data_IF_113321701685
#
_entry.id   IF_113321701685
#
_cell.length_a   1.000
_cell.length_b   1.000
_cell.length_c   1.000
_cell.angle_alpha   90.00
_cell.angle_beta   90.00
_cell.angle_gamma   90.00
#
_symmetry.space_group_name_H-M   'P 1'
#
loop_
_entity.id
_entity.type
_entity.pdbx_description
1 polymer ?
#
# COMPACT_ATOMS: atom_id res chain seq x y z
N UNK A 1 -14.33 -0.15 -30.58
CA UNK A 1 -13.96 -0.03 -29.19
C UNK A 1 -12.91 0.53 -29.33
N UNK A 2 -12.61 0.88 -28.10
CA UNK A 2 -11.55 1.29 -27.91
C UNK A 2 -10.31 1.05 -27.05
N UNK A 3 -9.29 1.79 -27.25
CA UNK A 3 -7.47 0.41 -26.97
C UNK A 3 -7.69 0.38 -25.39
N UNK A 4 -6.29 -0.27 -25.12
CA UNK A 4 -6.40 -0.52 -24.13
C UNK A 4 -5.79 0.59 -23.63
N UNK A 5 -4.76 1.01 -24.55
CA UNK A 5 -3.91 2.59 -24.00
C UNK A 5 -5.03 3.51 -23.86
N UNK A 6 -6.36 3.58 -24.67
CA UNK A 6 -6.61 4.31 -24.36
C UNK A 6 -7.81 4.80 -23.27
N UNK A 7 -8.04 3.62 -22.90
CA UNK A 7 -8.80 3.15 -21.51
C UNK A 7 -7.91 3.42 -20.38
N UNK A 8 -6.71 2.95 -20.40
CA UNK A 8 -5.58 3.35 -19.23
C UNK A 8 -5.15 4.94 -19.23
N UNK A 9 -5.11 5.78 -20.22
CA UNK A 9 -4.60 6.99 -19.96
C UNK A 9 -5.94 8.04 -19.46
N UNK A 10 -7.40 7.26 -19.63
CA UNK A 10 -8.61 7.84 -19.28
C UNK A 10 -8.54 7.68 -17.98
N UNK A 11 -8.55 5.94 -17.62
CA UNK A 11 -8.32 6.03 -15.98
C UNK A 11 -7.65 6.83 -15.44
N UNK A 12 -6.26 7.01 -15.62
CA UNK A 12 -5.28 7.09 -15.58
C UNK A 12 -5.50 9.29 -15.15
N UNK A 13 -5.84 10.02 -15.79
CA UNK A 13 -6.60 10.84 -16.12
C UNK A 13 -8.03 11.45 -16.20
N UNK A 14 -8.87 10.85 -15.50
CA UNK A 14 -10.14 11.15 -15.59
C UNK A 14 -10.87 10.15 -14.69
N UNK A 15 -10.43 8.79 -14.22
CA UNK A 15 -11.32 8.09 -13.38
C UNK A 15 -11.95 7.53 -13.94
N UNK A 16 -12.53 7.50 -15.11
CA UNK A 16 -13.61 6.74 -15.84
C UNK A 16 -13.81 5.06 -15.98
N UNK A 17 -14.50 5.11 -14.54
CA UNK A 17 -14.75 3.31 -14.62
C UNK A 17 -15.09 2.69 -15.25
N UNK A 18 -16.10 3.06 -16.26
CA UNK A 18 -17.31 2.53 -17.11
C UNK A 18 -16.68 1.88 -18.27
N UNK A 19 -15.73 1.71 -18.09
CA UNK A 19 -14.92 0.90 -19.17
C UNK A 19 -14.28 -0.08 -18.71
N UNK A 20 -13.66 -0.45 -17.61
CA UNK A 20 -13.00 -1.08 -16.56
C UNK A 20 -13.16 -2.66 -16.29
N UNK A 21 -14.56 -3.34 -16.51
CA UNK A 21 -14.94 -4.57 -16.46
C UNK A 21 -14.26 -5.69 -16.64
N UNK A 22 -12.83 -5.14 -17.87
CA UNK A 22 -12.09 -6.28 -18.63
C UNK A 22 -10.88 -5.83 -18.63
N UNK A 23 -10.69 -4.74 -17.98
CA UNK A 23 -8.48 -4.45 -18.14
C UNK A 23 -8.23 -4.98 -16.67
N UNK A 24 -7.23 -5.90 -17.32
CA UNK A 24 -6.72 -7.03 -16.16
C UNK A 24 -5.41 -6.16 -16.13
N UNK A 25 -4.62 -5.47 -14.74
CA UNK A 25 -3.54 -5.29 -14.60
C UNK A 25 -2.37 -6.41 -14.72
N UNK A 26 -2.70 -7.63 -14.56
CA UNK A 26 -1.84 -8.85 -13.85
C UNK A 26 -0.81 -9.25 -14.90
N UNK A 27 -0.77 -8.97 -16.08
CA UNK A 27 -0.03 -9.41 -17.31
C UNK A 27 1.71 -9.10 -16.74
N UNK A 28 1.90 -8.12 -16.39
CA UNK A 28 3.27 -7.54 -15.98
C UNK A 28 3.75 -6.96 -14.70
N UNK A 29 3.27 -7.63 -13.55
CA UNK A 29 4.38 -7.20 -12.48
C UNK A 29 6.00 -6.93 -12.38
N UNK A 30 6.32 -7.34 -13.32
CA UNK A 30 8.06 -7.27 -13.51
C UNK A 30 8.18 -6.17 -14.15
N UNK A 31 7.40 -6.06 -15.15
CA UNK A 31 7.62 -4.58 -15.95
C UNK A 31 7.41 -3.02 -15.47
N UNK A 32 6.19 -3.89 -14.72
CA UNK A 32 6.02 -2.48 -13.63
C UNK A 32 6.55 -2.14 -12.75
N UNK A 33 7.37 -3.29 -12.02
CA UNK A 33 8.41 -2.88 -11.25
C UNK A 33 9.35 -2.07 -11.32
N UNK A 34 10.51 -2.28 -12.72
CA UNK A 34 11.18 -1.57 -12.84
C UNK A 34 10.52 -0.11 -13.52
N UNK A 35 9.43 0.09 -13.88
CA UNK A 35 9.15 1.05 -14.00
C UNK A 35 8.73 1.98 -12.67
N UNK A 36 8.48 1.42 -11.87
CA UNK A 36 8.37 1.78 -10.33
C UNK A 36 9.38 2.19 -9.98
N UNK A 37 10.69 1.53 -9.85
CA UNK A 37 11.89 2.04 -9.49
C UNK A 37 12.85 2.83 -10.17
N UNK A 38 12.22 3.15 -12.03
CA UNK A 38 12.93 4.42 -12.21
C UNK A 38 12.02 5.63 -12.14
N UNK A 39 10.62 5.27 -11.96
CA UNK A 39 9.85 6.44 -11.19
C UNK A 39 10.22 7.25 -9.81
N UNK A 40 10.47 6.31 -8.87
CA UNK A 40 11.05 6.35 -7.74
C UNK A 40 12.60 6.87 -7.57
N UNK A 41 13.44 6.68 -9.19
CA UNK A 41 14.75 7.26 -9.08
C UNK A 41 14.52 9.00 -9.10
N UNK A 42 13.59 9.14 -10.05
CA UNK A 42 13.19 10.69 -10.52
C UNK A 42 12.38 11.04 -9.09
N UNK A 43 11.65 10.45 -8.75
CA UNK A 43 10.39 11.20 -7.44
C UNK A 43 11.56 12.01 -6.47
N UNK A 44 12.73 10.88 -6.22
CA UNK A 44 14.15 11.17 -4.41
C UNK A 44 14.27 12.87 -5.19
N UNK A 45 14.13 13.17 -6.55
CA UNK A 45 14.49 14.57 -6.74
C UNK A 45 13.73 15.76 -6.71
N UNK A 46 12.34 15.22 -6.50
CA UNK A 46 10.96 15.87 -5.48
C UNK A 46 11.14 15.69 -4.49
N UNK A 47 11.66 15.18 -4.09
CA UNK A 47 11.44 15.23 -2.40
C UNK A 47 10.34 15.34 -1.47
N UNK A 48 10.11 16.37 -0.94
CA UNK A 48 8.89 16.83 0.26
C UNK A 48 8.03 16.79 -0.93
N UNK A 49 8.06 17.25 -2.16
CA UNK A 49 6.45 17.38 -2.51
C UNK A 49 6.46 16.19 -3.50
N UNK A 50 6.80 15.27 -3.28
CA UNK A 50 6.68 13.86 -3.99
C UNK A 50 5.91 13.22 -2.74
N UNK A 51 6.42 13.57 -1.29
CA UNK A 51 5.84 13.26 0.18
C UNK A 51 4.07 13.48 0.31
N UNK A 52 3.87 15.01 -0.33
CA UNK A 52 2.62 15.83 0.23
C UNK A 52 2.23 15.61 -1.24
N UNK A 53 2.19 14.57 -2.20
CA UNK A 53 1.35 14.42 -3.20
C UNK A 53 0.70 12.97 -2.64
N UNK A 54 1.82 12.09 -2.54
CA UNK A 54 1.49 10.92 -2.27
C UNK A 54 0.56 10.67 -0.92
N UNK A 55 0.42 11.55 0.11
CA UNK A 55 0.19 12.06 1.21
C UNK A 55 -1.79 12.25 0.46
N UNK A 56 -1.22 13.30 -0.22
CA UNK A 56 -2.86 14.04 -0.29
C UNK A 56 -3.47 12.81 -1.24
N UNK A 57 -3.22 12.26 -2.03
CA UNK A 57 -3.27 11.20 -2.97
C UNK A 57 -3.93 10.28 -1.90
N UNK A 58 -3.45 9.64 -1.31
CA UNK A 58 -3.91 8.21 -0.38
C UNK A 58 -5.28 8.95 0.55
N UNK A 59 -5.07 10.27 0.76
CA UNK A 59 -6.04 10.68 1.83
C UNK A 59 -7.31 10.91 0.71
N UNK A 60 -7.10 11.64 0.27
CA UNK A 60 -8.46 12.32 -1.02
C UNK A 60 -9.08 10.66 -1.22
N UNK A 61 -8.38 9.62 -1.70
CA UNK A 61 -8.82 8.22 -2.01
C UNK A 61 -9.97 7.63 -1.09
N UNK A 62 -9.36 8.01 0.00
CA UNK A 62 -9.60 7.40 1.48
C UNK A 62 -11.00 7.88 1.54
N UNK A 63 -11.02 9.06 1.45
CA UNK A 63 -11.95 10.06 1.99
C UNK A 63 -13.50 9.49 1.03
N UNK A 64 -12.88 9.29 -0.21
CA UNK A 64 -13.37 8.89 -1.60
C UNK A 64 -14.52 7.55 -0.73
N UNK A 65 -13.67 6.56 -0.62
CA UNK A 65 -13.78 5.49 -0.13
C UNK A 65 -15.44 5.56 1.60
N UNK A 66 -15.18 6.61 2.38
CA UNK A 66 -16.32 6.96 3.01
C UNK A 66 -17.47 7.21 2.53
N UNK A 67 -17.82 7.48 1.24
CA UNK A 67 -18.98 7.97 0.56
C UNK A 67 -19.67 6.51 0.17
N UNK A 68 -20.64 6.12 0.90
CA UNK A 68 -21.16 4.78 0.95
C UNK A 68 -21.87 4.64 -1.13
N UNK A 69 -22.37 5.48 -1.58
CA UNK A 69 -22.37 5.44 -3.03
C UNK A 69 -21.46 5.18 -4.23
N UNK A 70 -20.36 5.49 -3.70
CA UNK A 70 -19.26 5.30 -4.05
C UNK A 70 -18.46 3.85 -4.16
N UNK A 71 -18.96 3.19 -2.68
CA UNK A 71 -18.74 1.89 -2.09
C UNK A 71 -19.48 0.97 -3.17
N UNK A 72 -20.84 1.24 -3.50
CA UNK A 72 -21.54 0.51 -4.31
C UNK A 72 -21.99 0.34 -5.70
N UNK A 73 -21.06 1.65 -6.69
CA UNK A 73 -20.56 2.20 -7.81
C UNK A 73 -19.72 1.15 -8.23
N UNK A 74 -19.33 0.89 -9.82
CA UNK A 74 -18.27 0.59 -10.20
C UNK A 74 -17.00 1.92 -10.06
N UNK A 75 -17.13 3.09 -9.17
CA UNK A 75 -16.22 3.66 -8.99
C UNK A 75 -15.23 3.29 -7.73
N UNK A 76 -15.72 2.60 -6.87
CA UNK A 76 -15.30 1.82 -6.15
C UNK A 76 -14.04 1.00 -6.45
N UNK A 77 -13.87 0.27 -7.85
CA UNK A 77 -13.21 -0.54 -8.42
C UNK A 77 -11.70 0.64 -8.79
N UNK A 78 -12.12 1.68 -9.16
CA UNK A 78 -11.34 2.87 -9.42
C UNK A 78 -10.57 2.98 -8.48
N UNK A 79 -11.40 3.46 -7.58
CA UNK A 79 -10.73 3.82 -6.00
C UNK A 79 -9.54 2.62 -5.53
N UNK A 80 -10.18 1.73 -5.30
CA UNK A 80 -9.12 0.62 -5.14
C UNK A 80 -7.79 0.18 -5.98
N UNK A 81 -8.04 0.43 -7.21
CA UNK A 81 -6.62 0.42 -8.62
C UNK A 81 -5.69 1.46 -8.11
N UNK A 82 -6.56 2.54 -7.66
CA UNK A 82 -5.55 4.17 -7.70
C UNK A 82 -5.05 3.68 -6.40
N UNK A 83 -5.65 3.21 -5.03
CA UNK A 83 -4.95 3.02 -4.00
C UNK A 83 -3.82 1.80 -4.05
N UNK A 84 -4.28 0.70 -5.21
CA UNK A 84 -2.61 -0.34 -5.32
C UNK A 84 -1.96 0.60 -5.84
N UNK A 85 -1.92 1.32 -6.99
CA UNK A 85 -0.87 1.89 -7.47
C UNK A 85 -0.04 3.14 -6.60
N UNK A 86 -0.80 3.82 -5.71
CA UNK A 86 -0.16 4.76 -5.15
C UNK A 86 0.65 4.00 -3.52
N UNK A 87 0.32 2.71 -3.65
CA UNK A 87 0.60 2.13 -2.09
C UNK A 87 1.78 1.48 -2.82
N UNK A 88 2.05 0.92 -4.04
CA UNK A 88 3.18 0.33 -4.83
C UNK A 88 4.20 1.24 -4.84
N UNK A 89 4.07 2.48 -5.56
CA UNK A 89 4.99 3.62 -5.67
C UNK A 89 5.40 3.94 -4.69
N UNK A 90 4.67 4.59 -3.08
CA UNK A 90 4.70 4.90 -2.02
C UNK A 90 6.00 3.43 -1.87
N UNK A 91 6.06 2.83 -1.59
CA UNK A 91 6.90 1.42 -1.04
C UNK A 91 8.01 1.87 -2.25
N UNK A 92 8.10 1.69 -3.37
CA UNK A 92 9.07 1.68 -4.26
C UNK A 92 9.78 2.72 -3.71
N UNK A 93 9.52 4.32 -4.12
CA UNK A 93 9.74 5.41 -3.55
C UNK A 93 10.59 5.44 -2.00
N UNK A 94 9.91 5.05 -0.95
CA UNK A 94 10.50 5.01 0.21
C UNK A 94 11.54 4.04 0.18
N UNK A 95 11.89 3.11 -0.80
CA UNK A 95 13.24 2.35 -0.98
C UNK A 95 13.48 2.85 -1.79
N UNK A 96 14.09 3.91 -2.83
CA UNK A 96 14.89 4.61 -2.95
C UNK A 96 15.64 5.60 -2.34
N UNK A 97 14.06 5.98 -2.24
CA UNK A 97 14.83 7.45 -0.94
C UNK A 97 15.79 7.26 -0.12
N UNK A 98 15.58 5.65 0.63
CA UNK A 98 16.34 5.45 1.69
C UNK A 98 18.03 5.52 1.46
N UNK A 99 18.10 5.36 -0.05
CA UNK A 99 19.56 5.64 0.19
C UNK A 99 19.82 6.61 -0.64
N UNK A 100 19.55 7.74 -0.20
CA UNK A 100 19.52 9.45 -0.55
C UNK A 100 20.57 9.88 -0.27
N UNK A 101 21.61 10.17 -0.48
CA UNK A 101 22.72 11.21 -0.16
C UNK A 101 22.32 12.23 0.48
N UNK A 102 21.09 12.97 0.12
CA UNK A 102 20.65 14.06 0.71
C UNK A 102 19.55 14.29 2.17
N UNK A 103 19.84 12.89 3.02
CA UNK A 103 19.85 13.44 4.43
C UNK A 103 19.05 13.52 5.17
N UNK A 104 17.70 14.09 4.75
CA UNK A 104 16.70 13.94 5.15
C UNK A 104 16.15 12.65 5.97
N UNK A 105 15.64 12.63 7.36
CA UNK A 105 15.35 11.06 7.70
C UNK A 105 13.90 11.01 6.75
N UNK A 106 13.84 9.73 6.45
CA UNK A 106 12.33 8.99 5.99
C UNK A 106 11.58 9.34 6.97
N UNK A 107 10.59 10.39 6.50
CA UNK A 107 9.36 10.93 7.27
C UNK A 107 8.38 9.49 7.14
N UNK A 108 7.86 9.51 8.39
CA UNK A 108 6.83 8.37 8.76
C UNK A 108 5.73 8.88 8.18
N UNK A 109 5.07 10.26 7.68
CA UNK A 109 4.21 10.53 6.82
C UNK A 109 3.46 9.47 5.74
N UNK A 110 4.23 8.99 4.89
CA UNK A 110 3.71 8.16 3.90
C UNK A 110 4.05 6.88 4.12
N UNK A 111 4.41 6.61 5.05
CA UNK A 111 4.84 4.85 5.31
C UNK A 111 3.29 5.09 6.34
N UNK A 112 2.79 5.92 7.52
CA UNK A 112 1.57 6.08 7.92
C UNK A 112 0.51 5.92 7.11
N UNK A 113 0.19 6.96 6.30
CA UNK A 113 -0.75 7.52 5.53
C UNK A 113 -0.71 5.43 4.78
N UNK A 114 -0.20 4.89 3.73
CA UNK A 114 -0.15 3.68 3.40
C UNK A 114 -0.81 2.69 4.80
N UNK A 115 -0.20 2.89 5.95
CA UNK A 115 -0.50 2.28 6.97
C UNK A 115 -2.30 2.30 7.54
N UNK A 116 -2.62 3.20 7.09
CA UNK A 116 -4.32 3.85 6.91
C UNK A 116 -4.82 3.65 5.94
N UNK A 117 -4.29 2.99 5.22
CA UNK A 117 -5.07 2.51 3.86
C UNK A 117 -5.53 1.47 4.49
N UNK A 118 -4.65 0.27 4.63
CA UNK A 118 -4.66 -1.12 5.05
C UNK A 118 -5.80 -1.03 6.29
N UNK A 119 -5.55 -0.53 7.45
CA UNK A 119 -6.24 -0.10 8.35
C UNK A 119 -8.23 0.40 8.17
N UNK A 120 -7.84 1.03 7.13
CA UNK A 120 -9.47 1.22 6.65
C UNK A 120 -10.06 0.65 5.56
N UNK A 121 -9.24 0.17 5.07
CA UNK A 121 -10.18 -1.19 4.22
C UNK A 121 -10.11 -2.27 4.79
N UNK A 122 -9.66 -2.93 5.55
CA UNK A 122 -10.27 -3.95 6.87
C UNK A 122 -11.56 -3.46 7.46
N UNK A 123 -11.94 -1.94 7.97
CA UNK A 123 -13.01 -1.51 8.65
C UNK A 123 -13.84 -1.91 7.55
N UNK A 124 -13.79 -0.98 6.62
CA UNK A 124 -14.85 -1.08 5.54
C UNK A 124 -15.48 -2.47 5.15
N UNK A 125 -14.31 -3.20 5.21
CA UNK A 125 -15.25 -4.80 4.64
C UNK A 125 -15.79 -5.00 2.75
N UNK A 126 -15.32 -3.60 2.37
CA UNK A 126 -15.78 -3.19 0.58
C UNK A 126 -15.21 -4.57 -0.24
N UNK A 127 -14.00 -4.96 0.17
CA UNK A 127 -13.45 -6.24 -0.78
C UNK A 127 -14.26 -7.14 -1.40
N UNK A 128 -15.38 -7.87 -0.49
CA UNK A 128 -16.02 -8.85 -1.54
C UNK A 128 -16.40 -8.53 -2.51
N UNK A 129 -16.96 -6.82 -2.40
CA UNK A 129 -17.48 -6.77 -3.73
C UNK A 129 -16.49 -6.20 -4.72
N UNK A 130 -15.55 -6.09 -5.37
CA UNK A 130 -14.72 -6.10 -6.04
C UNK A 130 -14.71 -7.40 -6.80
N UNK A 131 -14.51 -6.50 -8.24
CA UNK A 131 -14.06 -7.92 -9.19
C UNK A 131 -12.76 -8.84 -8.86
N UNK A 132 -12.60 -9.64 -9.37
CA UNK A 132 -11.40 -10.68 -8.90
C UNK A 132 -9.95 -10.35 -9.02
N UNK A 133 -10.14 -9.46 -10.55
CA UNK A 133 -8.98 -8.84 -10.80
C UNK A 133 -8.67 -7.59 -9.82
N UNK A 134 -9.41 -6.81 -9.84
CA UNK A 134 -8.80 -5.31 -8.73
C UNK A 134 -8.79 -5.85 -7.51
N UNK A 135 -9.25 -7.18 -6.88
CA UNK A 135 -9.28 -7.82 -5.52
C UNK A 135 -8.16 -8.22 -5.23
N UNK A 136 -7.71 -9.25 -6.20
CA UNK A 136 -6.06 -9.54 -6.38
C UNK A 136 -5.08 -8.80 -6.83
N UNK A 137 -4.99 -7.79 -7.37
CA UNK A 137 -4.04 -6.50 -7.47
C UNK A 137 -4.01 -5.82 -6.20
N UNK A 138 -5.36 -5.51 -5.72
CA UNK A 138 -4.91 -4.29 -4.49
C UNK A 138 -4.77 -4.97 -3.57
N UNK A 139 -4.86 -6.59 -3.22
CA UNK A 139 -4.82 -7.32 -1.89
C UNK A 139 -2.76 -7.71 -2.24
N UNK A 140 -2.30 -8.00 -3.23
CA UNK A 140 -1.61 -8.10 -3.21
C UNK A 140 -0.49 -6.67 -3.32
N UNK A 141 -0.90 -5.73 -3.26
CA UNK A 141 -0.36 -4.64 -3.25
C UNK A 141 0.25 -4.17 -1.54
N UNK A 142 -1.08 -4.37 -1.08
CA UNK A 142 -1.33 -4.38 0.14
C UNK A 142 -0.23 -5.10 1.21
N UNK A 143 -0.25 -6.46 0.71
CA UNK A 143 0.49 -7.22 1.38
C UNK A 143 2.03 -7.22 1.08
N UNK A 144 2.21 -6.63 -0.33
CA UNK A 144 3.81 -6.55 -0.74
C UNK A 144 4.18 -5.30 0.42
N UNK A 145 3.37 -4.49 0.37
CA UNK A 145 3.80 -2.83 1.55
C UNK A 145 3.83 -3.66 2.63
N UNK A 146 3.43 -4.29 3.61
CA UNK A 146 3.04 -4.52 4.54
C UNK A 146 4.30 -5.96 4.94
N UNK A 147 4.97 -6.30 3.76
CA UNK A 147 6.22 -7.02 3.83
C UNK A 147 6.77 -5.80 3.79
N UNK A 148 7.41 -4.75 3.06
CA UNK A 148 8.17 -3.80 3.33
C UNK A 148 7.97 -3.13 4.22
N UNK A 149 7.05 -2.66 5.00
CA UNK A 149 6.77 -1.95 6.19
C UNK A 149 7.50 -2.70 6.82
N UNK A 150 7.13 -4.02 7.45
CA UNK A 150 8.11 -4.94 8.80
C UNK A 150 9.50 -4.93 8.33
N UNK A 151 10.25 -5.35 7.24
CA UNK A 151 11.49 -5.05 6.85
C UNK A 151 12.01 -3.63 7.20
N UNK A 152 11.66 -2.72 6.99
CA UNK A 152 12.24 -1.44 6.79
C UNK A 152 11.93 -0.77 8.42
N UNK A 153 10.94 -1.26 9.25
CA UNK A 153 10.90 -0.65 10.51
C UNK A 153 10.66 -1.63 11.66
N UNK A 154 11.13 -3.09 11.44
CA UNK A 154 11.55 -3.40 12.38
C UNK A 154 12.58 -4.79 12.36
N UNK A 155 12.96 -5.24 11.12
CA UNK A 155 14.39 -5.79 10.92
C UNK A 155 15.28 -5.26 10.50
N UNK A 156 15.30 -4.12 9.93
CA UNK A 156 16.43 -3.73 9.66
C UNK A 156 17.36 -2.69 10.53
N UNK A 157 18.60 -2.93 10.36
CA UNK A 157 19.40 -2.77 11.25
C UNK A 157 19.94 -1.48 11.73
N UNK A 158 20.07 -0.41 10.28
CA UNK A 158 20.38 0.59 9.95
C UNK A 158 20.45 2.17 10.99
N UNK A 159 21.21 2.77 11.27
CA UNK A 159 21.13 3.51 11.92
C UNK A 159 19.41 4.93 11.81
N UNK A 160 19.11 5.07 10.47
CA UNK A 160 18.09 5.34 9.58
C UNK A 160 16.99 4.95 10.25
N UNK A 161 16.62 3.76 10.66
CA UNK A 161 15.68 2.63 10.98
C UNK A 161 15.46 3.22 12.82
N UNK A 162 16.37 3.44 13.35
CA UNK A 162 16.14 3.86 14.77
C UNK A 162 15.19 5.42 14.93
N UNK A 163 15.35 6.04 14.08
CA UNK A 163 14.70 7.29 13.84
C UNK A 163 13.04 7.22 13.28
N UNK A 164 13.39 6.43 12.76
CA UNK A 164 11.80 6.27 12.08
C UNK A 164 11.19 5.58 12.47
N UNK A 165 11.53 4.45 13.42
CA UNK A 165 10.82 3.56 14.68
C UNK A 165 10.45 4.48 15.51
N UNK A 166 11.29 5.41 16.22
CA UNK A 166 10.76 6.31 17.10
C UNK A 166 9.65 7.27 16.68
N UNK A 167 9.85 8.00 15.33
CA UNK A 167 8.81 9.14 15.09
C UNK A 167 7.24 8.11 14.41
N UNK A 168 7.54 6.72 14.41
CA UNK A 168 6.05 6.16 14.02
C UNK A 168 5.78 6.21 15.34
N UNK A 169 6.78 5.25 16.84
CA UNK A 169 6.15 4.69 17.81
C UNK A 169 5.69 6.29 18.61
N UNK A 170 6.19 7.19 18.22
CA UNK A 170 5.57 8.81 18.74
C UNK A 170 3.93 8.85 18.49
N UNK A 171 3.97 8.55 16.82
CA UNK A 171 2.95 9.18 16.30
C UNK A 171 1.85 8.00 16.80
N UNK A 172 2.13 7.02 17.00
CA UNK A 172 1.41 5.49 16.99
C UNK A 172 0.65 6.08 18.92
N UNK A 173 1.51 5.89 19.90
CA UNK A 173 1.74 6.09 20.94
C UNK A 173 0.32 7.40 21.24
N UNK A 174 0.46 8.73 20.58
CA UNK A 174 -0.19 9.75 20.25
C UNK A 174 -1.72 9.49 19.90
N UNK A 175 -1.99 8.05 19.13
CA UNK A 175 -3.19 7.45 18.90
C UNK A 175 -3.51 5.85 19.95
N UNK A 176 -2.84 5.81 20.78
CA UNK A 176 -2.98 4.74 21.67
C UNK A 176 -2.82 3.38 21.18
N UNK A 177 -2.08 3.21 20.03
CA UNK A 177 -2.18 1.99 19.60
C UNK A 177 -0.81 1.32 19.87
N UNK A 178 -0.53 1.31 20.95
CA UNK A 178 0.84 0.09 21.56
C UNK A 178 1.72 0.39 20.81
N UNK A 179 2.55 -0.74 20.56
CA UNK A 179 3.76 -0.93 19.99
C UNK A 179 4.07 -1.00 18.72
N UNK A 180 4.90 -0.38 17.79
CA UNK A 180 4.58 -0.41 16.28
C UNK A 180 4.53 -1.96 15.76
N UNK A 181 5.20 -3.01 16.60
CA UNK A 181 5.74 -4.14 16.05
C UNK A 181 3.98 -4.86 16.58
N UNK A 182 3.05 -4.41 17.42
CA UNK A 182 1.92 -5.03 17.59
C UNK A 182 1.09 -4.37 16.78
N UNK A 183 1.38 -3.42 16.44
CA UNK A 183 0.88 -2.38 15.53
C UNK A 183 0.11 -3.04 14.05
N UNK A 184 1.43 -2.82 13.42
CA UNK A 184 1.86 -3.66 12.10
C UNK A 184 1.66 -5.63 11.53
N UNK A 185 1.83 -6.26 13.06
CA UNK A 185 1.24 -7.57 13.32
C UNK A 185 -0.50 -7.45 12.91
N UNK A 186 -0.85 -6.75 13.90
CA UNK A 186 -2.79 -6.08 13.46
C UNK A 186 -2.97 -6.12 12.09
N UNK A 187 -2.24 -5.24 11.76
CA UNK A 187 -2.86 -4.71 10.22
C UNK A 187 -2.61 -5.69 8.81
N UNK A 188 -1.40 -7.03 9.43
CA UNK A 188 -0.84 -8.25 8.99
C UNK A 188 -2.49 -9.13 8.74
N UNK A 189 -2.42 -9.58 10.45
CA UNK A 189 -3.38 -9.96 10.14
C UNK A 189 -4.82 -9.65 9.72
N UNK A 190 -5.37 -8.59 9.85
CA UNK A 190 -6.80 -7.84 9.07
C UNK A 190 -6.22 -8.35 8.05
N UNK A 191 -5.41 -8.03 7.69
CA UNK A 191 -5.22 -8.02 5.59
C UNK A 191 -5.34 -9.16 5.19
N UNK A 192 -4.59 -10.25 5.89
CA UNK A 192 -4.33 -11.13 5.87
C UNK A 192 -5.99 -12.13 5.63
N UNK A 193 -6.69 -11.90 6.67
CA UNK A 193 -8.51 -12.77 7.09
C UNK A 193 -9.16 -11.59 5.71
N UNK A 194 -9.14 -10.56 5.54
CA UNK A 194 -9.69 -9.87 4.26
C UNK A 194 -9.25 -10.55 2.98
N UNK A 195 -8.41 -11.40 2.86
CA UNK A 195 -7.44 -11.49 1.71
C UNK A 195 -7.77 -12.87 1.54
N UNK A 196 -8.11 -13.54 2.87
CA UNK A 196 -8.76 -15.29 2.86
C UNK A 196 -10.36 -14.98 2.52
N UNK A 197 -10.95 -14.13 2.94
CA UNK A 197 -12.16 -14.21 2.49
C UNK A 197 -12.99 -13.70 1.71
N UNK A 198 -12.18 -12.75 0.52
CA UNK A 198 -11.77 -12.42 -1.16
C UNK A 198 -11.85 -12.97 -1.92
N UNK A 199 -10.84 -13.61 -1.69
CA UNK A 199 -9.74 -13.99 -2.78
C UNK A 199 -10.08 -15.39 -2.84
N UNK A 200 -9.02 -16.34 -3.83
CA UNK A 200 -9.47 -17.78 -3.86
C UNK A 200 -8.29 -18.09 -4.48
N UNK A 201 -7.47 -17.57 -4.80
CA UNK A 201 -5.99 -18.10 -5.54
C UNK A 201 -4.58 -17.81 -4.85
N UNK A 202 -3.62 -17.95 -5.86
CA UNK A 202 -2.53 -17.58 -5.27
C UNK A 202 -2.19 -16.40 -4.30
N UNK A 203 -2.75 -15.60 -4.53
CA UNK A 203 -2.73 -14.30 -3.42
C UNK A 203 -3.00 -14.87 -2.01
N UNK A 204 -4.26 -15.79 -1.96
CA UNK A 204 -3.91 -16.22 -0.03
C UNK A 204 -3.23 -17.04 0.26
N UNK A 205 -2.32 -17.80 -0.70
CA UNK A 205 -1.17 -18.28 -0.26
C UNK A 205 0.34 -17.24 -0.07
N UNK A 206 0.25 -15.72 -0.72
CA UNK A 206 0.89 -14.95 -0.42
C UNK A 206 0.65 -14.66 1.00
N UNK A 207 -0.47 -14.18 1.24
CA UNK A 207 -1.28 -13.66 2.48
C UNK A 207 -0.65 -14.48 3.47
N UNK A 208 -0.52 -15.60 3.88
CA UNK A 208 -0.56 -16.70 4.74
C UNK A 208 0.77 -16.88 4.82
N UNK A 209 1.71 -16.47 4.05
CA UNK A 209 3.40 -16.65 3.46
C UNK A 209 3.85 -15.52 4.39
N UNK A 210 3.33 -14.38 4.02
CA UNK A 210 3.05 -13.29 4.67
C UNK A 210 3.65 -13.49 6.30
N UNK A 211 2.66 -13.83 7.08
CA UNK A 211 2.12 -13.95 8.38
C UNK A 211 3.18 -15.32 9.24
N UNK A 212 3.68 -15.94 7.79
CA UNK A 212 4.70 -17.08 8.32
C UNK A 212 5.83 -16.74 8.53
N UNK A 213 6.09 -15.25 7.10
CA UNK A 213 7.50 -14.98 7.88
C UNK A 213 7.73 -14.30 8.83
N UNK A 214 6.88 -13.10 9.15
CA UNK A 214 6.54 -12.31 10.37
C UNK A 214 6.94 -13.18 12.22
N UNK A 215 6.30 -14.64 11.59
CA UNK A 215 5.96 -15.18 12.83
C UNK A 215 7.77 -15.83 13.30
N UNK A 216 8.85 -16.42 11.66
CA UNK A 216 9.80 -16.78 12.01
C UNK A 216 11.06 -15.89 12.09
N UNK A 217 10.67 -14.41 11.77
CA UNK A 217 11.03 -13.72 12.11
C UNK A 217 10.79 -11.99 13.08
N UNK A 218 10.26 -12.96 13.94
CA UNK A 218 10.19 -12.04 15.51
C UNK A 218 11.12 -10.71 15.34
N UNK A 219 10.59 -9.39 15.56
CA UNK A 219 11.57 -8.12 15.91
C UNK A 219 11.67 -8.44 17.59
N UNK A 220 13.51 -8.50 17.85
CA UNK A 220 14.12 -9.21 18.88
C UNK A 220 13.33 -8.10 20.09
N UNK A 221 12.56 -7.58 20.39
CA UNK A 221 11.59 -7.21 21.65
C UNK A 221 10.60 -7.89 22.33
N UNK A 222 10.35 -9.12 21.39
CA UNK A 222 9.15 -9.63 21.79
C UNK A 222 9.91 -11.25 22.48
N UNK A 223 11.14 -11.35 22.84
CA UNK A 223 11.71 -12.22 24.03
C UNK A 223 12.14 -11.42 24.77
#
# INVERSE_FOLDING_TARGET
>A
MMSHQEQAVRFATSGEASLFGEYILDEDAETSSLEFEFVSQILRFCGEEAEKYIVKEISSLLEALKIPEVRSSPELFCVCERLAFIITLASSWLGSYRFSRNGRALDSTVLLACLNVVRQSSQMNFSRSLPSATSRHFHRSLLAFLRFAWHITLLNRMDGSKKLQESLQLSLAAKDFGTLATFILELVVDEVLDCVSSCSDQTVFEAIHLLSEMANHPPRRWC
#
